data_IF_346862303985
#
_entry.id   IF_346862303985
#
_cell.length_a   1.000
_cell.length_b   1.000
_cell.length_c   1.000
_cell.angle_alpha   90.00
_cell.angle_beta   90.00
_cell.angle_gamma   90.00
#
_symmetry.space_group_name_H-M   'P 1'
#
loop_
_entity.id
_entity.type
_entity.pdbx_description
1 polymer ?
#
# COMPACT_ATOMS: atom_id res chain seq x y z
N UNK A 1 -4.79 5.12 -19.10
CA UNK A 1 -5.29 5.67 -17.95
C UNK A 1 -4.27 5.94 -16.47
N UNK A 2 -3.04 5.46 -16.98
CA UNK A 2 -1.89 5.90 -15.73
C UNK A 2 -1.49 7.15 -15.22
N UNK A 3 -0.85 8.29 -15.96
CA UNK A 3 -0.29 9.73 -15.82
C UNK A 3 -1.60 10.92 -16.07
N UNK A 4 -2.42 10.87 -17.16
CA UNK A 4 -3.32 11.40 -17.19
C UNK A 4 -5.19 11.87 -17.16
N UNK A 5 -4.83 10.37 -16.06
CA UNK A 5 -6.84 10.50 -15.62
C UNK A 5 -6.80 11.59 -14.20
N UNK A 6 -7.92 12.03 -14.46
CA UNK A 6 -8.46 12.90 -13.46
C UNK A 6 -8.23 12.74 -12.30
N UNK A 7 -7.40 13.01 -11.37
CA UNK A 7 -7.10 12.53 -9.59
C UNK A 7 -8.24 12.54 -9.12
N UNK A 8 -9.67 13.05 -9.45
CA UNK A 8 -11.08 13.23 -8.43
C UNK A 8 -11.97 12.08 -9.04
N UNK A 9 -11.44 12.12 -10.54
CA UNK A 9 -12.24 10.60 -10.63
C UNK A 9 -11.67 9.36 -10.20
N UNK A 10 -10.38 9.68 -10.11
CA UNK A 10 -9.49 8.47 -9.39
C UNK A 10 -9.86 8.22 -8.04
N UNK A 11 -9.69 9.39 -7.57
CA UNK A 11 -10.49 9.31 -6.10
C UNK A 11 -11.74 8.96 -5.90
N UNK A 12 -13.04 8.86 -6.65
CA UNK A 12 -14.50 8.72 -6.15
C UNK A 12 -14.37 6.90 -6.84
N UNK A 13 -13.37 6.52 -7.74
CA UNK A 13 -13.56 4.89 -7.94
C UNK A 13 -12.22 4.20 -7.08
N UNK A 14 -11.43 4.58 -5.95
CA UNK A 14 -11.03 4.28 -5.50
C UNK A 14 -11.43 4.19 -4.15
N UNK A 15 -12.23 5.31 -3.68
CA UNK A 15 -13.45 5.44 -2.90
C UNK A 15 -14.38 4.07 -2.89
N UNK A 16 -15.19 4.11 -3.71
CA UNK A 16 -16.40 3.35 -4.18
C UNK A 16 -15.80 1.62 -3.92
N UNK A 17 -14.52 1.43 -4.25
CA UNK A 17 -14.13 0.45 -4.24
C UNK A 17 -12.60 0.11 -3.72
N UNK A 18 -12.31 0.22 -2.29
CA UNK A 18 -10.75 0.31 -1.81
C UNK A 18 -9.96 -1.13 -2.13
N UNK A 19 -10.81 -1.89 -2.58
CA UNK A 19 -10.47 -3.23 -2.59
C UNK A 19 -9.21 -3.45 -3.88
N UNK A 20 -9.52 -2.54 -5.09
CA UNK A 20 -9.32 -2.20 -6.01
C UNK A 20 -7.85 -1.63 -6.19
N UNK A 21 -7.37 -1.15 -5.25
CA UNK A 21 -6.32 -0.28 -5.13
C UNK A 21 -4.93 -1.01 -4.93
N UNK A 22 -5.38 -2.74 -4.54
CA UNK A 22 -4.60 -4.07 -4.29
C UNK A 22 -4.59 -4.98 -5.39
N UNK A 23 -5.30 -4.75 -6.48
CA UNK A 23 -5.63 -5.95 -7.21
C UNK A 23 -3.89 -5.64 -8.44
N UNK A 24 -3.83 -6.51 -8.67
CA UNK A 24 -2.64 -7.06 -9.69
C UNK A 24 -3.52 -6.93 -10.86
N UNK A 25 -2.62 -6.83 -11.90
CA UNK A 25 -3.26 -6.98 -13.25
C UNK A 25 -2.19 -8.64 -13.92
N UNK A 26 -2.45 -8.76 -15.30
CA UNK A 26 -1.58 -10.06 -15.36
C UNK A 26 -0.10 -9.89 -15.46
N UNK A 27 0.67 -8.48 -15.71
CA UNK A 27 1.96 -8.48 -14.87
C UNK A 27 2.43 -7.69 -13.40
N UNK A 28 1.66 -8.16 -12.39
CA UNK A 28 1.54 -8.33 -10.97
C UNK A 28 1.32 -6.70 -10.83
N UNK A 29 1.34 -5.70 -12.13
CA UNK A 29 0.49 -4.27 -11.89
C UNK A 29 -0.47 -3.60 -10.92
N UNK A 30 -0.12 -3.15 -10.29
CA UNK A 30 -1.61 -2.35 -9.53
C UNK A 30 -1.40 -1.32 -9.93
N UNK A 31 -2.74 -0.76 -10.10
CA UNK A 31 -3.30 0.89 -10.26
C UNK A 31 -2.23 1.79 -9.57
N UNK A 32 -1.64 1.66 -8.30
CA UNK A 32 -0.74 2.21 -8.01
C UNK A 32 1.15 2.32 -8.95
N UNK A 33 0.98 1.13 -9.26
CA UNK A 33 2.55 1.25 -10.12
C UNK A 33 2.24 2.06 -11.38
N UNK A 34 0.72 1.91 -12.19
CA UNK A 34 0.45 2.78 -13.17
C UNK A 34 0.89 4.38 -13.34
N UNK A 35 -0.01 4.36 -12.20
CA UNK A 35 0.33 6.19 -11.89
C UNK A 35 1.21 6.69 -11.48
N UNK A 36 2.60 5.49 -11.21
CA UNK A 36 3.97 5.87 -11.06
C UNK A 36 5.06 5.68 -11.89
N UNK A 37 4.40 4.96 -12.69
CA UNK A 37 5.46 4.66 -14.46
C UNK A 37 4.32 5.97 -15.58
N UNK A 38 5.40 6.48 -16.05
CA UNK A 38 5.46 7.99 -17.15
C UNK A 38 5.43 7.49 -18.60
N UNK A 39 6.25 5.98 -18.75
CA UNK A 39 5.80 5.02 -19.59
C UNK A 39 4.84 4.54 -19.99
N UNK A 40 4.05 4.42 -19.07
CA UNK A 40 2.57 3.18 -19.56
C UNK A 40 1.85 4.16 -20.50
N UNK A 41 2.07 3.48 -21.52
CA UNK A 41 1.03 4.25 -22.92
C UNK A 41 -0.41 2.96 -23.13
N UNK A 42 -1.51 3.32 -22.09
CA UNK A 42 -2.63 2.60 -22.53
C UNK A 42 -3.61 2.61 -23.47
N UNK A 43 -3.18 3.76 -24.09
CA UNK A 43 -3.94 3.98 -25.63
C UNK A 43 -2.71 4.12 -26.71
N UNK A 44 -2.79 3.82 -27.53
CA UNK A 44 -1.84 4.28 -28.83
C UNK A 44 -3.25 5.00 -29.36
N UNK A 45 -2.66 6.37 -29.18
CA UNK A 45 -3.15 7.25 -30.08
C UNK A 45 -2.57 7.51 -31.74
N UNK A 46 -3.23 6.88 -32.44
CA UNK A 46 -2.53 6.84 -33.67
C UNK A 46 -2.64 8.55 -34.37
N UNK A 47 -2.48 9.06 -34.06
CA UNK A 47 -2.36 10.75 -34.15
C UNK A 47 -1.00 11.13 -33.93
N UNK A 48 -0.32 10.84 -34.90
CA UNK A 48 1.22 11.19 -35.30
C UNK A 48 1.48 13.36 -34.56
N UNK A 49 1.61 12.88 -33.27
CA UNK A 49 2.09 14.13 -32.70
C UNK A 49 3.20 13.50 -32.13
N UNK A 50 4.68 13.85 -32.77
CA UNK A 50 6.01 13.98 -31.95
C UNK A 50 6.19 14.79 -30.80
N UNK A 51 6.67 13.92 -30.09
CA UNK A 51 7.22 14.35 -28.82
C UNK A 51 6.60 14.37 -27.43
N UNK A 52 5.81 13.59 -27.45
CA UNK A 52 5.19 13.60 -25.70
C UNK A 52 6.40 13.24 -24.79
N UNK A 53 6.48 14.23 -24.62
CA UNK A 53 7.76 14.02 -23.18
C UNK A 53 6.81 13.01 -22.22
N UNK A 54 7.39 12.12 -21.57
CA UNK A 54 7.08 11.15 -20.49
C UNK A 54 6.98 12.31 -19.22
N UNK A 55 5.23 12.18 -19.13
CA UNK A 55 4.83 13.55 -18.44
C UNK A 55 5.44 12.72 -16.64
N UNK A 56 5.80 13.50 -15.69
CA UNK A 56 6.22 13.07 -14.53
C UNK A 56 4.65 12.61 -14.24
N UNK A 57 5.01 11.45 -12.76
CA UNK A 57 3.89 10.82 -12.43
C UNK A 57 2.93 11.49 -11.53
N UNK A 58 1.65 11.73 -11.72
CA UNK A 58 0.68 12.84 -11.12
C UNK A 58 0.63 12.29 -9.49
N UNK A 59 1.34 13.59 -8.78
CA UNK A 59 0.65 13.66 -7.25
C UNK A 59 -0.05 13.25 -6.90
N UNK A 60 -1.37 13.81 -7.51
CA UNK A 60 -2.64 14.27 -6.91
C UNK A 60 -3.49 12.01 -6.98
N UNK A 61 -3.13 12.04 -8.36
CA UNK A 61 -3.59 11.02 -8.47
C UNK A 61 -2.69 9.44 -7.55
N UNK A 62 -1.78 9.62 -7.46
CA UNK A 62 -1.11 8.71 -6.58
C UNK A 62 -1.48 8.88 -5.03
N UNK A 63 -1.71 10.38 -4.34
CA UNK A 63 -2.34 10.54 -3.17
C UNK A 63 -3.69 9.81 -3.08
N UNK A 64 -4.22 9.89 -4.06
CA UNK A 64 -5.84 9.48 -4.09
C UNK A 64 -5.75 7.95 -3.97
N UNK A 65 -5.18 7.51 -4.25
CA UNK A 65 -4.73 5.77 -4.60
C UNK A 65 -3.94 5.26 -2.95
N UNK A 66 -3.15 6.07 -2.27
CA UNK A 66 -2.78 5.53 -1.39
C UNK A 66 -4.05 6.48 -0.03
N UNK A 67 -4.77 7.19 -0.34
CA UNK A 67 -5.68 7.51 0.59
C UNK A 67 -6.42 6.02 1.15
N UNK A 68 -6.41 5.27 0.27
CA UNK A 68 -7.70 4.13 0.28
C UNK A 68 -6.80 2.48 0.51
N UNK A 69 -5.72 2.88 0.14
CA UNK A 69 -4.74 1.78 0.47
C UNK A 69 -3.16 1.91 0.70
N UNK A 70 -2.68 1.98 1.49
CA UNK A 70 -1.40 1.83 2.28
C UNK A 70 -0.25 0.73 1.43
N UNK A 71 -0.67 -0.60 1.37
CA UNK A 71 -0.51 -1.90 1.46
C UNK A 71 -0.29 -1.81 -0.05
N UNK A 72 -0.81 -1.06 -1.10
CA UNK A 72 -0.26 -0.75 -2.48
C UNK A 72 0.73 -0.54 -2.91
N UNK A 73 1.63 0.23 -1.72
CA UNK A 73 2.97 1.09 -1.77
C UNK A 73 4.21 -0.39 -1.43
N UNK A 74 3.67 -1.38 -1.20
CA UNK A 74 4.70 -2.14 -0.95
C UNK A 74 4.86 -3.70 -1.81
N UNK A 75 3.49 -3.83 -2.33
CA UNK A 75 3.29 -4.73 -3.04
C UNK A 75 4.26 -4.35 -4.52
N UNK A 76 4.82 -5.46 -5.43
CA UNK A 76 6.07 -5.68 -6.06
C UNK A 76 5.05 -6.76 -7.27
N UNK A 77 5.37 -6.02 -9.00
CA UNK A 77 4.92 -6.29 -9.56
C UNK A 77 5.98 -7.81 -10.24
N UNK A 78 5.67 -8.23 -11.82
CA UNK A 78 6.68 -9.56 -11.89
C UNK A 78 7.68 -8.87 -12.25
N UNK A 79 8.58 -8.25 -12.23
CA UNK A 79 9.64 -7.61 -12.40
C UNK A 79 10.43 -7.37 -11.38
N UNK A 80 10.00 -7.71 -9.92
CA UNK A 80 10.01 -7.45 -8.44
C UNK A 80 10.40 -6.02 -8.21
N UNK A 81 9.85 -5.14 -9.04
CA UNK A 81 9.70 -3.79 -9.04
C UNK A 81 8.57 -3.12 -7.66
N UNK A 82 8.51 -2.41 -6.59
CA UNK A 82 7.85 -1.86 -6.45
C UNK A 82 7.05 -0.25 -6.78
N UNK A 83 6.00 0.26 -6.91
CA UNK A 83 5.65 1.71 -7.22
C UNK A 83 6.40 2.72 -7.04
N UNK A 84 7.54 2.70 -6.04
CA UNK A 84 8.63 3.37 -5.70
C UNK A 84 9.31 3.77 -6.37
N UNK A 85 9.80 2.48 -7.34
CA UNK A 85 11.38 2.16 -8.47
C UNK A 85 10.38 2.43 -9.63
N UNK A 86 9.60 2.52 -9.81
CA UNK A 86 8.52 2.97 -11.07
C UNK A 86 8.78 4.50 -11.27
N UNK A 87 8.25 5.11 -9.98
CA UNK A 87 8.11 6.50 -9.78
C UNK A 87 9.51 7.24 -10.01
N UNK A 88 10.46 6.54 -9.46
CA UNK A 88 11.99 7.19 -9.41
C UNK A 88 12.69 6.85 -10.85
N UNK A 89 12.42 6.09 -11.69
CA UNK A 89 12.81 5.90 -13.19
C UNK A 89 11.62 6.77 -13.78
N UNK A 90 10.47 6.95 -13.04
CA UNK A 90 9.80 7.90 -13.97
C UNK A 90 9.88 9.79 -14.12
N UNK A 91 10.74 10.02 -13.12
CA UNK A 91 11.61 11.18 -12.71
C UNK A 91 10.10 11.78 -12.05
N UNK A 92 9.99 11.15 -10.62
CA UNK A 92 9.37 11.73 -9.76
C UNK A 92 9.68 13.01 -9.44
N UNK A 93 8.56 13.86 -8.41
CA UNK A 93 8.85 15.14 -7.96
C UNK A 93 9.52 14.19 -6.56
N UNK A 94 10.80 14.74 -6.05
CA UNK A 94 10.58 14.36 -4.50
C UNK A 94 9.59 14.35 -3.55
N UNK A 95 8.57 15.34 -3.90
CA UNK A 95 7.38 15.07 -3.11
C UNK A 95 6.70 14.04 -2.80
N UNK A 96 6.50 13.33 -4.25
CA UNK A 96 5.93 11.71 -4.69
C UNK A 96 6.76 11.02 -3.62
N UNK A 97 7.92 11.08 -4.44
CA UNK A 97 8.70 9.84 -3.57
C UNK A 97 8.74 9.69 -2.40
N UNK A 98 8.70 10.71 -1.44
CA UNK A 98 8.95 11.04 0.13
C UNK A 98 7.47 10.78 0.18
N UNK A 99 6.43 10.85 -0.64
CA UNK A 99 4.82 9.93 -0.03
C UNK A 99 4.80 8.56 0.12
N UNK A 100 5.11 8.13 -1.15
CA UNK A 100 5.39 7.39 -1.40
C UNK A 100 5.98 5.76 -0.26
N UNK A 101 7.46 6.58 -0.14
CA UNK A 101 8.32 6.23 0.78
C UNK A 101 7.60 5.93 2.42
N UNK A 102 7.21 6.99 2.70
CA UNK A 102 6.36 7.17 4.31
C UNK A 102 5.02 6.14 4.17
N UNK A 103 4.34 6.26 3.00
CA UNK A 103 3.10 5.34 2.67
C UNK A 103 3.12 3.91 3.14
N UNK A 104 4.75 3.30 2.51
CA UNK A 104 5.06 1.62 2.43
C UNK A 104 6.13 1.83 3.82
N UNK A 105 6.32 2.64 4.64
CA UNK A 105 7.00 2.66 6.06
C UNK A 105 5.50 2.59 7.22
N UNK A 106 4.32 3.35 7.00
CA UNK A 106 3.34 2.98 7.81
C UNK A 106 2.71 1.90 7.61
N UNK A 107 2.65 1.17 6.58
CA UNK A 107 1.74 0.28 6.28
C UNK A 107 2.81 -0.97 7.32
N UNK A 108 4.30 -1.28 7.22
CA UNK A 108 4.79 -2.25 7.32
C UNK A 108 5.20 -1.69 8.90
N UNK A 109 4.78 -0.79 9.70
CA UNK A 109 5.17 -0.02 10.56
C UNK A 109 3.39 -0.24 11.73
N UNK A 110 2.60 -0.65 11.13
CA UNK A 110 1.03 -0.77 11.23
C UNK A 110 0.89 -2.25 11.29
N UNK A 111 1.77 -3.01 10.51
CA UNK A 111 1.73 -4.39 10.51
C UNK A 111 2.35 -4.86 11.83
N UNK A 112 3.20 -3.93 12.35
CA UNK A 112 4.33 -4.22 13.71
C UNK A 112 3.75 -4.29 15.31
N UNK A 113 2.86 -3.25 15.13
CA UNK A 113 2.25 -3.33 16.35
C UNK A 113 0.71 -3.88 16.57
N UNK A 114 0.39 -5.50 15.65
CA UNK A 114 -0.91 -5.90 15.80
C UNK A 114 -0.14 -7.48 16.35
N UNK A 115 0.81 -7.56 17.55
CA UNK A 115 0.81 -9.02 17.69
C UNK A 115 1.22 -8.76 19.57
N UNK A 116 -0.13 -8.35 20.35
CA UNK A 116 -0.70 -8.80 21.64
C UNK A 116 -1.60 -10.37 21.52
N UNK A 117 -1.61 -11.28 21.95
CA UNK A 117 -2.04 -11.85 22.91
C UNK A 117 -1.56 -11.59 23.70
N UNK A 118 -2.10 -10.87 24.99
CA UNK A 118 -1.80 -10.87 26.29
C UNK A 118 -1.05 -11.75 26.79
N UNK A 119 -0.16 -12.07 27.93
CA UNK A 119 0.24 -13.41 28.81
C UNK A 119 -1.33 -13.28 30.07
N UNK A 120 -2.16 -14.58 29.74
CA UNK A 120 -2.94 -14.35 30.96
C UNK A 120 -2.60 -15.40 31.54
N UNK A 121 -1.32 -15.16 32.59
CA UNK A 121 -1.26 -15.95 33.31
C UNK A 121 -1.72 -16.19 34.96
N UNK A 122 -2.74 -17.00 34.99
CA UNK A 122 -3.99 -17.11 36.20
C UNK A 122 -3.20 -17.86 37.19
N UNK A 123 -2.84 -16.86 37.28
CA UNK A 123 -2.05 -17.48 39.13
C UNK A 123 -2.77 -18.09 40.12
N UNK A 124 -3.23 -19.16 39.75
CA UNK A 124 -3.90 -19.89 40.69
C UNK A 124 -2.90 -20.74 42.31
N UNK A 125 -2.98 -19.83 43.16
CA UNK A 125 -2.42 -20.17 44.56
C UNK A 125 -3.11 -21.12 44.99
N UNK A 126 -1.90 -21.98 45.14
CA UNK A 126 -2.20 -23.56 45.70
C UNK A 126 -2.66 -23.18 47.53
N UNK A 127 -3.96 -23.49 47.63
CA UNK A 127 -4.12 -23.69 49.22
C UNK A 127 -3.97 -25.08 49.60
N UNK A 128 -3.00 -25.88 50.27
CA UNK A 128 -2.92 -26.34 51.04
C UNK A 128 -3.84 -26.21 52.03
N UNK A 129 -4.43 -27.22 52.41
CA UNK A 129 -5.67 -27.47 53.65
C UNK A 129 -4.91 -29.31 54.42
N UNK A 130 -4.11 -28.37 55.42
CA UNK A 130 -3.94 -29.38 56.45
C UNK A 130 -4.94 -29.05 57.33
N UNK A 131 -5.91 -30.47 58.01
CA UNK A 131 -6.49 -30.41 58.35
C UNK A 131 -5.80 -31.77 59.48
N UNK A 132 -5.63 -31.70 60.35
CA UNK A 132 -4.95 -32.75 62.03
C UNK A 132 -6.44 -32.53 62.77
N UNK A 133 -7.03 -33.54 62.83
CA UNK A 133 -8.27 -33.73 64.08
C UNK A 133 -7.15 -34.90 64.62
N UNK A 134 -6.92 -34.68 65.95
CA UNK A 134 -6.35 -35.35 67.13
C UNK A 134 -7.36 -35.22 67.85
N UNK A 135 -8.20 -36.68 68.63
CA UNK A 135 -8.32 -36.65 69.87
C UNK A 135 -9.95 -37.33 69.80
N UNK A 136 -10.12 -38.29 70.49
CA UNK A 136 -11.20 -39.55 71.04
C UNK A 136 -11.16 -40.95 71.23
#
# INVERSE_FOLDING_TARGET
AGSAADPRLIKILAHVCPVACDVQDVDGKTPLHFACDSSSVLFQDDHNNKCATPRPPCHDAICALLSESLAAATIEDAEEMSPLEHAIMSNASLKTVKLLQNAAANHLQGTSMSMCPGPTTMSLRRVSKANNDTSG
#
